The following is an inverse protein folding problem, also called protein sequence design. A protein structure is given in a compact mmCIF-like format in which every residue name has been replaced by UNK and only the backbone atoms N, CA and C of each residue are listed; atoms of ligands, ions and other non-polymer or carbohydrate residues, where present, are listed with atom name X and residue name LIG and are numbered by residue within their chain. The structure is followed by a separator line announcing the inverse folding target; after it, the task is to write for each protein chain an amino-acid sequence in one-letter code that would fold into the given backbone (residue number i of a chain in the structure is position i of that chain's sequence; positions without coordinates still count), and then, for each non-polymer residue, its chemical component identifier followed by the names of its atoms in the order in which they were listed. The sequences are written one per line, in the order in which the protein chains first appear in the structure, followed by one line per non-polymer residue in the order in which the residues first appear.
data_IF_584946164717
#
_entry.id   IF_584946164717
#
_cell.length_a   1.000
_cell.length_b   1.000
_cell.length_c   1.000
_cell.angle_alpha   90.00
_cell.angle_beta   90.00
_cell.angle_gamma   90.00
#
_symmetry.space_group_name_H-M   'P 1'
#
loop_
_entity.id
_entity.type
_entity.pdbx_description
1 polymer ?
#
# COMPACT_ATOMS: atom_id res chain seq x y z
N UNK A 1 2.39 -4.17 -18.33
CA UNK A 1 3.05 -5.04 -17.52
C UNK A 1 3.73 -4.69 -16.45
N UNK A 2 4.51 -5.73 -15.61
CA UNK A 2 5.27 -4.77 -14.76
C UNK A 2 6.35 -6.52 -14.48
N UNK A 3 7.86 -5.96 -14.88
CA UNK A 3 8.58 -7.27 -14.99
C UNK A 3 9.63 -7.19 -13.46
N UNK A 4 10.01 -6.27 -12.99
CA UNK A 4 10.55 -6.06 -11.32
C UNK A 4 10.24 -5.07 -11.11
N UNK A 5 10.70 -5.37 -9.52
CA UNK A 5 10.44 -4.38 -8.47
C UNK A 5 11.63 -4.81 -7.64
N UNK A 6 12.72 -3.57 -6.85
CA UNK A 6 13.63 -4.14 -5.78
C UNK A 6 13.40 -2.83 -4.97
N UNK A 7 13.12 -2.97 -3.57
CA UNK A 7 13.24 -1.94 -2.74
C UNK A 7 14.00 -2.24 -1.53
N UNK A 8 14.65 -1.05 -0.82
CA UNK A 8 15.53 -1.32 -0.09
C UNK A 8 16.03 0.19 0.65
N UNK A 9 15.68 -0.32 1.91
CA UNK A 9 16.35 1.03 2.89
C UNK A 9 17.76 0.99 2.82
N UNK A 10 18.70 2.42 2.72
CA UNK A 10 19.77 2.26 2.46
C UNK A 10 20.53 2.80 3.87
N UNK A 11 19.82 3.95 4.59
CA UNK A 11 20.22 4.53 6.02
C UNK A 11 18.72 4.46 6.69
N UNK A 12 19.04 4.57 7.55
CA UNK A 12 20.73 4.20 8.40
C UNK A 12 21.33 3.08 8.77
N UNK A 13 19.87 1.42 8.36
CA UNK A 13 20.38 0.60 8.48
C UNK A 13 20.06 0.08 7.15
N UNK A 14 21.19 -0.86 6.47
CA UNK A 14 20.40 -1.20 5.37
C UNK A 14 19.87 -2.68 5.12
N UNK A 15 18.83 -2.71 4.68
CA UNK A 15 17.88 -4.23 4.78
C UNK A 15 16.82 -3.75 3.30
N UNK A 16 16.61 -5.21 2.53
CA UNK A 16 15.72 -5.49 1.52
C UNK A 16 14.07 -5.45 2.25
N UNK A 17 13.58 -4.45 1.26
CA UNK A 17 11.76 -4.23 1.78
C UNK A 17 11.36 -5.14 0.69
N UNK A 18 10.80 -6.18 1.23
CA UNK A 18 9.15 -7.43 0.66
C UNK A 18 8.63 -6.45 0.39
N UNK A 19 8.12 -5.69 -1.17
CA UNK A 19 7.39 -5.01 -1.60
C UNK A 19 7.09 -5.47 -2.72
N UNK A 20 5.97 -5.04 -3.65
CA UNK A 20 5.23 -5.12 -4.73
C UNK A 20 4.44 -3.85 -5.45
N UNK A 21 5.09 -3.44 -6.32
CA UNK A 21 4.19 -2.49 -6.94
C UNK A 21 2.31 -2.47 -7.36
N UNK A 22 1.74 -1.80 -7.04
CA UNK A 22 0.23 -1.63 -6.94
C UNK A 22 -0.02 -1.89 -8.66
N UNK A 23 -0.80 -2.32 -8.93
CA UNK A 23 -1.52 -2.48 -10.46
C UNK A 23 -1.05 -1.11 -11.10
N UNK A 24 -0.93 -0.88 -12.27
CA UNK A 24 -1.43 0.60 -12.98
C UNK A 24 -0.36 1.55 -12.75
N UNK A 25 0.36 1.41 -11.83
CA UNK A 25 1.57 2.64 -11.00
C UNK A 25 2.42 2.54 -12.30
N UNK A 26 2.65 3.73 -12.10
CA UNK A 26 4.06 4.30 -13.12
C UNK A 26 5.79 3.52 -12.63
N UNK A 27 6.11 2.87 -13.61
CA UNK A 27 7.77 2.54 -13.25
C UNK A 27 8.46 3.50 -12.86
N UNK A 28 9.87 3.48 -12.31
CA UNK A 28 11.04 4.21 -12.07
C UNK A 28 11.69 4.23 -13.18
N UNK A 29 12.56 5.29 -13.61
CA UNK A 29 13.70 5.03 -14.28
C UNK A 29 15.52 4.34 -14.24
N UNK A 30 14.85 3.58 -13.52
CA UNK A 30 16.23 2.47 -12.89
C UNK A 30 15.86 3.20 -11.50
N UNK A 31 17.42 2.41 -10.55
CA UNK A 31 17.10 2.83 -9.38
C UNK A 31 16.90 4.23 -8.99
N UNK A 32 16.13 4.82 -8.06
CA UNK A 32 15.66 6.18 -7.52
C UNK A 32 15.93 5.83 -5.70
N UNK A 33 16.80 7.40 -5.49
CA UNK A 33 16.77 7.18 -4.32
C UNK A 33 16.28 8.81 -3.64
N UNK A 34 15.60 8.53 -2.31
CA UNK A 34 15.22 9.62 -1.40
C UNK A 34 15.07 9.33 -0.14
N UNK A 35 14.51 10.29 0.52
CA UNK A 35 14.63 10.51 1.96
C UNK A 35 12.97 9.73 2.12
N UNK A 36 12.41 9.38 2.99
CA UNK A 36 11.51 8.36 3.45
C UNK A 36 10.69 9.95 4.67
N UNK A 37 9.58 10.08 4.30
CA UNK A 37 8.55 11.02 4.75
C UNK A 37 7.32 10.46 5.08
N UNK A 38 7.10 10.49 6.53
CA UNK A 38 5.84 10.07 7.12
C UNK A 38 5.03 10.92 6.97
N UNK A 39 3.59 10.23 5.95
CA UNK A 39 2.65 10.99 5.92
C UNK A 39 1.72 10.36 7.05
N UNK A 40 0.57 11.28 7.43
CA UNK A 40 -0.68 10.94 8.46
C UNK A 40 -1.45 12.12 8.05
N UNK A 41 -2.35 11.53 7.11
CA UNK A 41 -3.78 12.49 6.59
C UNK A 41 -5.02 12.10 7.31
N UNK A 42 -5.41 12.71 7.81
CA UNK A 42 -6.90 12.36 8.62
C UNK A 42 -7.70 13.73 8.60
N UNK A 43 -7.52 14.68 7.48
CA UNK A 43 -8.10 15.70 7.12
C UNK A 43 -7.88 16.34 5.82
N UNK A 44 -8.50 17.44 5.52
CA UNK A 44 -7.97 18.49 3.75
C UNK A 44 -6.93 19.62 4.75
N UNK A 45 -6.69 19.91 5.64
CA UNK A 45 -6.05 20.93 6.69
C UNK A 45 -4.69 19.99 6.45
N UNK A 46 -4.51 18.50 6.46
CA UNK A 46 -3.30 17.51 5.99
C UNK A 46 -2.96 17.59 4.94
N UNK A 47 -3.30 17.61 3.88
CA UNK A 47 -3.48 17.57 2.82
C UNK A 47 -2.81 18.89 2.20
N UNK A 48 -3.20 19.78 2.56
CA UNK A 48 -2.72 21.31 2.64
C UNK A 48 -1.23 21.33 3.01
N UNK A 49 -1.47 20.79 4.36
CA UNK A 49 0.29 21.17 5.37
C UNK A 49 1.51 20.05 4.55
N UNK A 50 0.64 19.74 3.33
CA UNK A 50 2.12 18.52 2.55
C UNK A 50 2.16 19.23 1.56
N UNK A 51 1.83 20.28 1.11
CA UNK A 51 2.16 21.42 -0.13
C UNK A 51 3.65 21.96 -0.02
N UNK A 52 4.16 21.75 -1.30
CA UNK A 52 5.91 22.30 -0.64
C UNK A 52 6.82 21.58 -0.50
N UNK A 53 6.30 20.16 0.52
CA UNK A 53 7.32 19.55 1.26
C UNK A 53 7.47 17.80 0.66
N UNK A 54 6.52 17.42 -0.29
CA UNK A 54 6.76 15.92 -0.83
C UNK A 54 7.52 15.90 -2.70
N UNK A 55 7.66 16.55 -2.85
CA UNK A 55 8.46 16.72 -4.26
C UNK A 55 9.96 16.26 -3.65
N UNK A 56 10.21 14.96 -4.86
CA UNK A 56 11.33 14.35 -4.86
C UNK A 56 11.33 13.06 -3.17
N UNK A 57 10.56 13.39 -2.40
CA UNK A 57 10.41 11.85 -1.11
C UNK A 57 9.62 11.06 -1.57
N UNK A 58 9.93 9.97 -0.96
CA UNK A 58 9.68 8.65 -0.48
C UNK A 58 8.18 8.65 0.61
N UNK A 59 7.34 8.85 -0.14
CA UNK A 59 6.02 8.69 1.16
C UNK A 59 5.71 7.90 1.54
N UNK A 60 6.12 7.80 3.43
CA UNK A 60 5.79 6.37 4.03
C UNK A 60 3.70 6.70 4.42
N UNK A 61 2.94 6.52 3.70
CA UNK A 61 1.82 6.23 3.86
C UNK A 61 1.38 5.45 4.81
N UNK A 62 -0.39 5.34 5.29
CA UNK A 62 -1.04 4.52 6.26
C UNK A 62 -0.94 4.99 7.62
N UNK A 63 -1.05 3.61 8.06
CA UNK A 63 -1.02 3.62 9.58
C UNK A 63 -0.19 1.96 9.86
N UNK A 64 0.44 2.03 10.81
CA UNK A 64 1.18 0.81 11.72
C UNK A 64 0.24 0.31 11.69
N UNK A 65 0.33 -1.47 11.32
CA UNK A 65 -0.57 -2.71 11.88
C UNK A 65 -0.36 -3.07 13.03
N UNK A 66 -0.99 -3.88 14.10
CA UNK A 66 -0.48 -4.22 15.01
C UNK A 66 -0.84 -5.67 14.49
N UNK A 67 0.34 -6.17 14.28
CA UNK A 67 0.88 -8.04 13.80
C UNK A 67 0.22 -8.64 15.01
N UNK A 68 -0.72 -9.47 14.82
CA UNK A 68 -1.44 -10.51 15.46
C UNK A 68 -0.53 -12.05 15.09
N UNK A 69 -0.18 -12.42 16.71
CA UNK A 69 0.74 -13.83 16.22
C UNK A 69 -0.82 -14.62 16.00
N UNK A 70 -0.32 -15.85 15.32
CA UNK A 70 -1.41 -16.83 14.85
C UNK A 70 -1.82 -17.16 15.79
N UNK A 71 -3.11 -17.33 16.38
CA UNK A 71 -3.90 -17.89 17.60
C UNK A 71 -3.54 -19.79 17.22
N UNK A 72 -3.68 -19.94 18.57
CA UNK A 72 -3.22 -21.45 18.70
C UNK A 72 -3.38 -22.24 17.59
N UNK A 73 -2.19 -22.97 17.08
CA UNK A 73 -2.37 -23.90 15.93
C UNK A 73 -1.45 -23.73 14.63
N UNK A 74 -0.82 -22.37 14.27
CA UNK A 74 0.00 -22.06 13.17
C UNK A 74 -0.54 -21.67 12.24
N UNK A 75 0.11 -21.53 10.82
CA UNK A 75 -1.11 -20.65 9.88
C UNK A 75 -1.92 -21.63 9.38
N UNK A 76 -2.18 -23.03 9.50
CA UNK A 76 -2.81 -24.07 9.19
C UNK A 76 -3.50 -24.39 10.42
N UNK A 77 -4.90 -24.37 10.45
CA UNK A 77 -5.78 -24.97 11.69
C UNK A 77 -6.12 -26.05 11.25
N UNK A 78 -6.02 -27.04 11.69
CA UNK A 78 -6.63 -28.18 11.34
C UNK A 78 -8.19 -28.34 12.02
N UNK A 79 -9.08 -28.61 11.18
CA UNK A 79 -10.58 -28.78 11.33
C UNK A 79 -10.75 -29.65 12.33
N UNK A 80 -11.48 -29.95 13.35
CA UNK A 80 -11.98 -31.27 14.23
C UNK A 80 -13.26 -31.75 13.31
N UNK A 81 -13.68 -33.22 14.00
CA UNK A 81 -14.21 -33.82 12.87
C UNK A 81 -15.28 -33.33 12.88
N UNK A 82 -16.21 -32.96 14.51
CA UNK A 82 -17.51 -31.59 14.61
C UNK A 82 -16.96 -30.51 13.36
N UNK A 83 -16.20 -29.86 12.94
CA UNK A 83 -16.00 -28.46 12.75
C UNK A 83 -16.03 -29.60 10.84
N UNK A 84 -15.64 -30.09 10.76
CA UNK A 84 -15.81 -31.20 9.15
C UNK A 84 -17.12 -31.17 9.19
N UNK A 85 -18.19 -31.97 9.85
CA UNK A 85 -19.00 -32.79 9.83
C UNK A 85 -20.07 -31.07 9.31
N UNK A 86 -19.66 -29.57 10.35
CA UNK A 86 -20.37 -29.00 10.11
C UNK A 86 -20.30 -28.12 8.73
N UNK A 87 -19.03 -28.55 8.37
CA UNK A 87 -18.99 -27.91 6.68
C UNK A 87 -19.54 -28.96 5.51
N UNK A 88 -19.85 -30.59 5.74
CA UNK A 88 -20.58 -30.39 5.06
C UNK A 88 -21.65 -30.40 4.92
N UNK A 89 -22.57 -30.05 6.13
CA UNK A 89 -23.53 -29.13 6.45
C UNK A 89 -23.23 -28.01 5.41
N UNK A 90 -22.68 -28.27 4.62
CA UNK A 90 -22.50 -26.44 3.64
C UNK A 90 -24.33 -25.68 3.47
N UNK A 91 -24.15 -24.52 4.42
CA UNK A 91 -25.82 -23.39 4.13
C UNK A 91 -24.91 -22.79 3.29
N UNK A 92 -25.76 -22.31 2.41
CA UNK A 92 -25.42 -21.40 1.07
C UNK A 92 -25.67 -20.13 2.11
N UNK A 93 -24.55 -19.25 2.30
CA UNK A 93 -24.71 -18.29 3.04
C UNK A 93 -25.94 -17.28 2.69
N UNK A 94 -27.20 -17.34 3.26
CA UNK A 94 -27.87 -16.03 3.02
C UNK A 94 -27.64 -14.49 3.06
N UNK A 95 -27.49 -14.28 1.88
CA UNK A 95 -26.67 -13.22 1.17
C UNK A 95 -26.48 -12.15 1.89
N UNK A 96 -25.17 -11.76 1.73
CA UNK A 96 -25.21 -10.15 2.30
C UNK A 96 -24.59 -10.58 3.59
N UNK A 97 -23.24 -11.14 3.87
CA UNK A 97 -22.26 -11.28 4.60
C UNK A 97 -22.56 -9.84 5.47
N UNK A 98 -22.71 -9.84 7.27
CA UNK A 98 -22.37 -8.64 8.12
C UNK A 98 -21.28 -8.18 7.42
N UNK A 99 -21.19 -7.07 6.68
CA UNK A 99 -21.19 -5.91 6.71
C UNK A 99 -21.69 -4.76 7.99
N UNK A 100 -21.13 -4.54 8.31
CA UNK A 100 -21.76 -3.45 9.38
C UNK A 100 -22.15 -2.17 8.78
N UNK A 101 -23.19 -1.61 9.36
CA UNK A 101 -23.73 -0.59 8.55
C UNK A 101 -22.84 0.39 7.71
N UNK A 102 -23.38 0.77 6.40
CA UNK A 102 -22.42 1.07 5.68
C UNK A 102 -22.37 2.75 5.78
N UNK A 103 -21.73 3.23 6.88
CA UNK A 103 -21.40 4.72 6.57
C UNK A 103 -21.15 5.79 5.49
N UNK A 104 -21.84 5.95 5.05
CA UNK A 104 -22.20 6.85 3.53
C UNK A 104 -21.02 8.04 3.65
N UNK A 105 -21.33 8.63 4.94
CA UNK A 105 -20.19 9.70 5.39
C UNK A 105 -19.05 9.72 5.09
N UNK A 106 -19.01 8.78 6.55
CA UNK A 106 -16.99 8.62 6.42
C UNK A 106 -16.61 7.72 5.14
N UNK A 107 -17.17 7.25 3.74
CA UNK A 107 -16.92 6.52 2.84
C UNK A 107 -16.56 7.64 1.84
N UNK A 108 -17.19 8.70 2.05
CA UNK A 108 -17.54 9.92 0.96
C UNK A 108 -16.47 10.76 1.36
N UNK A 109 -16.03 10.90 2.80
CA UNK A 109 -15.01 11.92 3.40
C UNK A 109 -13.93 11.14 3.18
N UNK A 110 -13.23 9.94 3.41
CA UNK A 110 -12.76 9.56 2.83
C UNK A 110 -11.92 9.80 1.27
N UNK A 111 -13.18 9.45 0.56
CA UNK A 111 -13.23 9.60 -1.25
C UNK A 111 -12.57 10.45 -1.40
N UNK A 112 -13.08 11.94 -0.62
CA UNK A 112 -12.51 12.96 -1.01
C UNK A 112 -10.86 13.27 -0.60
N UNK A 113 -10.42 13.02 0.73
CA UNK A 113 -9.21 12.83 1.32
C UNK A 113 -8.53 12.23 -0.21
N UNK A 114 -8.88 10.93 -0.60
CA UNK A 114 -8.11 10.01 -1.20
C UNK A 114 -7.55 11.37 -2.82
N UNK A 115 -8.95 11.60 -3.32
CA UNK A 115 -8.37 12.59 -4.56
C UNK A 115 -7.77 13.79 -4.40
N UNK A 116 -7.78 14.28 -2.91
CA UNK A 116 -7.00 15.39 -2.83
C UNK A 116 -5.27 15.26 -2.75
N UNK A 117 -4.90 14.16 -1.91
CA UNK A 117 -3.81 13.29 -2.09
C UNK A 117 -3.36 13.22 -3.37
N UNK A 118 -4.05 12.30 -4.26
CA UNK A 118 -3.80 12.04 -5.85
C UNK A 118 -2.88 13.43 -6.44
N UNK A 119 -4.41 14.25 -6.16
CA UNK A 119 -4.04 15.96 -7.22
C UNK A 119 -2.66 16.24 -6.60
N UNK A 120 -2.34 16.52 -5.21
CA UNK A 120 -1.13 16.53 -4.65
C UNK A 120 0.17 15.73 -5.06
N UNK A 121 0.04 14.82 -5.17
CA UNK A 121 0.87 13.84 -6.24
C UNK A 121 1.40 13.97 -7.78
N UNK A 122 0.35 14.20 -8.13
CA UNK A 122 0.48 14.64 -9.65
C UNK A 122 1.26 15.55 -9.57
N UNK A 123 0.84 17.06 -8.88
CA UNK A 123 1.31 18.18 -8.45
C UNK A 123 2.54 18.40 -8.43
N UNK A 124 3.20 17.79 -7.25
CA UNK A 124 4.47 17.18 -6.69
C UNK A 124 5.41 16.65 -6.79
N UNK A 125 4.95 15.46 -7.72
CA UNK A 125 5.81 14.16 -7.92
C UNK A 125 6.58 14.01 -6.68
N UNK A 126 6.16 13.03 -6.13
CA UNK A 126 7.05 12.87 -4.83
C UNK A 126 7.61 11.34 -5.82
N UNK A 127 8.84 10.70 -5.29
CA UNK A 127 9.69 9.52 -5.79
C UNK A 127 8.64 8.26 -5.96
N UNK A 128 8.11 8.03 -4.77
CA UNK A 128 7.19 6.79 -4.47
C UNK A 128 6.09 7.22 -3.11
N UNK A 129 5.40 6.49 -3.46
CA UNK A 129 3.86 6.26 -2.33
C UNK A 129 4.45 4.71 -1.70
N UNK A 130 4.70 4.61 -0.38
CA UNK A 130 4.37 2.90 -0.10
C UNK A 130 3.43 3.08 1.14
N UNK A 131 2.95 2.13 0.86
CA UNK A 131 1.65 1.75 1.81
C UNK A 131 2.01 0.06 2.48
N UNK A 132 1.33 0.26 3.98
CA UNK A 132 1.42 -1.28 4.60
C UNK A 132 0.60 -2.49 3.98
N UNK A 133 0.97 -3.67 3.80
CA UNK A 133 0.20 -4.48 3.07
C UNK A 133 -0.84 -4.74 4.12
N UNK A 134 -1.91 -4.84 3.60
CA UNK A 134 -3.58 -5.26 4.87
C UNK A 134 -3.21 -6.56 4.93
N UNK A 135 -1.78 -7.85 4.67
CA UNK A 135 -1.93 -8.98 5.19
C UNK A 135 -0.49 -9.35 6.46
N UNK A 136 -0.98 -9.81 7.01
CA UNK A 136 0.05 -10.21 8.06
C UNK A 136 1.45 -11.53 7.49
N UNK A 137 2.05 -11.89 8.18
CA UNK A 137 3.34 -12.38 7.67
C UNK A 137 4.15 -12.42 7.03
N UNK A 138 3.94 -11.14 6.15
CA UNK A 138 5.15 -10.75 5.17
C UNK A 138 4.27 -11.03 3.82
N UNK A 139 2.62 -11.21 3.81
CA UNK A 139 1.71 -11.72 2.27
C UNK A 139 1.57 -10.28 2.09
N UNK A 140 1.89 -10.37 0.93
CA UNK A 140 1.21 -8.63 0.06
C UNK A 140 -0.06 -8.99 -0.43
N UNK A 141 -0.94 -8.34 -0.75
CA UNK A 141 -2.11 -8.55 -1.64
C UNK A 141 -1.55 -7.03 -2.48
N UNK A 142 -1.84 -7.54 -3.54
CA UNK A 142 -1.82 -6.57 -4.63
C UNK A 142 -3.01 -5.35 -4.76
N UNK A 143 -2.75 -4.27 -4.95
CA UNK A 143 -3.40 -3.29 -4.72
C UNK A 143 -3.78 -2.55 -6.09
N UNK A 144 -4.85 -1.65 -6.34
CA UNK A 144 -4.27 -0.62 -8.00
C UNK A 144 -4.03 0.82 -7.51
N UNK A 145 -3.86 1.43 -8.36
CA UNK A 145 -3.17 2.63 -8.13
C UNK A 145 -4.27 3.76 -8.78
N UNK A 146 -5.63 2.93 -9.57
CA UNK A 146 -6.72 3.81 -9.96
C UNK A 146 -6.58 3.98 -10.69
N UNK A 147 -5.51 4.01 -11.57
CA UNK A 147 -5.19 4.92 -12.86
C UNK A 147 -5.39 3.68 -14.37
N UNK A 148 -6.96 3.16 -14.44
CA UNK A 148 -6.60 2.31 -15.53
C UNK A 148 -7.48 2.67 -16.36
N UNK A 149 -8.04 3.74 -16.61
CA UNK A 149 -8.94 4.14 -17.82
C UNK A 149 -7.79 4.91 -18.86
N UNK A 150 -8.47 4.11 -20.12
CA UNK A 150 -7.50 4.91 -21.44
C UNK A 150 -7.57 6.48 -21.02
N UNK A 151 -6.31 7.12 -21.14
CA UNK A 151 -5.68 8.94 -20.81
C UNK A 151 -6.23 9.25 -19.25
N UNK A 152 -6.22 8.51 -19.04
CA UNK A 152 -6.13 8.41 -17.63
C UNK A 152 -4.74 8.83 -16.77
N UNK A 153 -4.09 10.44 -16.16
CA UNK A 153 -2.68 10.44 -15.96
C UNK A 153 -2.21 9.05 -15.09
N UNK A 154 -0.99 9.25 -15.83
CA UNK A 154 -0.08 7.45 -14.62
C UNK A 154 0.14 7.94 -13.44
N UNK A 155 -0.11 7.33 -12.56
CA UNK A 155 0.10 8.09 -10.70
C UNK A 155 1.62 7.52 -10.75
N UNK A 156 1.86 8.63 -9.49
CA UNK A 156 3.33 7.95 -9.67
C UNK A 156 3.33 7.10 -8.93
N UNK A 157 4.93 6.87 -8.93
CA UNK A 157 5.19 5.00 -8.79
C UNK A 157 4.38 4.65 -6.87
N UNK A 158 3.95 3.71 -7.22
CA UNK A 158 2.95 3.11 -5.40
C UNK A 158 3.54 1.87 -5.50
N UNK A 159 3.79 1.73 -4.49
CA UNK A 159 4.13 0.19 -3.50
C UNK A 159 3.47 -0.44 -2.14
N UNK A 160 3.35 -1.58 -2.17
CA UNK A 160 3.00 -1.81 -0.92
C UNK A 160 4.16 -2.93 -0.32
N UNK A 161 4.49 -2.55 0.68
CA UNK A 161 5.48 -3.37 1.77
C UNK A 161 4.77 -4.56 3.11
N UNK A 162 5.26 -5.31 3.20
CA UNK A 162 5.08 -6.00 4.17
C UNK A 162 4.64 -4.96 5.87
N UNK A 163 3.44 -5.72 6.14
CA UNK A 163 3.67 -4.22 6.99
C UNK A 163 4.03 -4.65 8.54
N UNK A 164 5.53 -5.62 8.94
CA UNK A 164 6.09 -5.47 9.30
C UNK A 164 7.04 -4.56 9.16
N UNK A 165 8.16 -4.94 8.03
CA UNK A 165 8.86 -4.17 7.46
C UNK A 165 8.48 -2.67 7.24
N UNK A 166 7.42 -2.06 6.72
CA UNK A 166 6.41 -0.83 6.58
C UNK A 166 6.44 -0.14 8.32
N UNK A 167 6.24 -0.97 9.45
CA UNK A 167 5.64 -0.51 10.56
C UNK A 167 8.04 -0.49 11.04
N UNK A 168 8.78 -1.36 10.80
CA UNK A 168 9.89 -1.01 10.91
C UNK A 168 10.18 0.45 10.54
N UNK A 169 10.17 0.68 9.31
CA UNK A 169 10.75 1.99 8.74
C UNK A 169 9.62 3.51 9.58
N UNK A 170 8.48 3.00 9.67
CA UNK A 170 7.36 3.75 10.24
C UNK A 170 8.59 4.43 11.55
N UNK A 171 8.46 3.64 12.47
CA UNK A 171 9.04 4.23 13.71
C UNK A 171 10.52 4.61 13.71
N UNK A 172 11.46 4.07 13.03
CA UNK A 172 12.50 5.08 12.39
C UNK A 172 11.82 6.58 12.15
N UNK A 173 11.00 6.55 11.00
CA UNK A 173 10.44 8.02 10.91
C UNK A 173 10.06 8.77 11.84
N UNK A 174 8.96 8.27 12.76
CA UNK A 174 8.61 8.03 13.70
C UNK A 174 9.37 8.79 15.36
N UNK A 175 10.88 8.21 15.25
CA UNK A 175 11.79 8.92 16.15
C UNK A 175 12.54 10.20 15.67
N UNK A 176 11.92 10.36 14.53
CA UNK A 176 12.84 11.52 13.79
C UNK A 176 14.38 11.04 13.12
N UNK A 177 14.28 10.24 12.90
CA UNK A 177 15.36 9.03 12.32
C UNK A 177 15.63 9.53 10.48
N UNK A 178 16.78 10.35 10.11
CA UNK A 178 16.33 10.42 8.75
C UNK A 178 16.98 8.95 8.17
N UNK A 179 15.89 8.54 7.50
CA UNK A 179 15.84 6.91 6.88
C UNK A 179 15.58 7.26 4.85
N UNK A 180 16.72 6.41 4.42
CA UNK A 180 17.03 6.93 3.08
C UNK A 180 16.62 5.44 2.04
N UNK A 181 15.67 5.47 1.74
CA UNK A 181 15.10 4.12 0.32
C UNK A 181 15.42 4.21 -1.10
N UNK A 182 16.01 3.33 -1.70
CA UNK A 182 15.93 3.33 -2.83
C UNK A 182 14.93 1.84 -3.70
N UNK A 183 14.66 2.70 -4.26
CA UNK A 183 13.54 2.20 -5.02
C UNK A 183 13.62 2.11 -6.89
N UNK A 184 13.37 0.61 -7.21
CA UNK A 184 13.42 0.37 -8.80
C UNK A 184 12.11 -0.30 -9.21
N UNK A 185 11.35 0.13 -9.99
CA UNK A 185 10.52 -0.66 -10.48
C UNK A 185 10.03 -0.36 -12.24
N UNK A 186 10.09 -1.85 -12.99
CA UNK A 186 10.02 -1.75 -14.08
C UNK A 186 9.06 -2.21 -14.76
N UNK A 187 8.40 -1.00 -14.44
CA UNK A 187 6.58 -1.07 -15.31
C UNK A 187 6.42 -0.51 -16.63
N UNK A 188 5.82 -1.05 -17.17
CA UNK A 188 5.08 -0.45 -18.67
C UNK A 188 3.49 -0.47 -19.06
N UNK A 189 3.53 0.37 -19.17
CA UNK A 189 1.87 0.79 -19.72
C UNK A 189 1.65 0.54 -21.21
N UNK A 190 0.67 -0.60 -22.11
CA UNK A 190 0.41 -0.60 -22.92
C UNK A 190 -0.71 -0.54 -23.71
N UNK A 191 -0.96 0.60 -23.71
CA UNK A 191 -2.28 1.35 -24.14
C UNK A 191 -2.83 0.82 -25.28
N UNK A 192 -2.34 0.06 -26.63
CA UNK A 192 -2.89 -0.19 -27.56
C UNK A 192 -3.12 -2.18 -27.73
N UNK A 193 -2.78 -2.73 -26.54
CA UNK A 193 -3.04 -4.12 -26.49
C UNK A 193 -4.27 -4.37 -25.58
N UNK A 194 -5.38 -4.68 -26.32
CA UNK A 194 -6.65 -4.61 -26.22
C UNK A 194 -6.81 -6.51 -25.34
N UNK A 195 -5.52 -7.35 -25.53
CA UNK A 195 -5.38 -8.35 -25.22
C UNK A 195 -4.83 -8.69 -24.16
N UNK A 196 -5.47 -8.32 -23.62
CA UNK A 196 -4.77 -8.53 -22.00
C UNK A 196 -5.35 -10.06 -21.17
#
# INVERSE_FOLDING_TARGET
SFERCSAHVVSPVAFPLVAIPKAWTAGTSGPVRGKAMRVKVESEADVEALKGKIAGMVLWVGQPRELKAPEDGGVFKRYSEKQLDELEQFRIPGGRGRRGPFDREEFLKRRRLERALEKLYEAEKPLAVVEPSERDANVLRLGGARSYKKGDPQPVTQLTVSASQWGRVARLLDRKMEVEVEIDVKASFHEDDTNG
#
